data_IF_063111218249
#
_entry.id   IF_063111218249
#
_cell.length_a   1.000
_cell.length_b   1.000
_cell.length_c   1.000
_cell.angle_alpha   90.00
_cell.angle_beta   90.00
_cell.angle_gamma   90.00
#
_symmetry.space_group_name_H-M   'P 1'
#
loop_
_entity.id
_entity.type
_entity.pdbx_description
1 polymer ?
#
# COMPACT_ATOMS: atom_id res chain seq x y z
N UNK A 1 -9.67 -8.40 -23.90
CA UNK A 1 -9.01 -8.63 -22.68
C UNK A 1 -7.17 -8.21 -23.30
N UNK A 2 -7.04 -7.36 -22.78
CA UNK A 2 -5.25 -7.37 -22.97
C UNK A 2 -4.07 -7.66 -21.63
N UNK A 3 -3.37 -8.31 -22.17
CA UNK A 3 -2.38 -9.56 -21.08
C UNK A 3 -2.31 -8.46 -20.02
N UNK A 4 -2.62 -9.21 -18.64
CA UNK A 4 -1.56 -8.44 -17.88
C UNK A 4 -0.31 -9.26 -17.81
N UNK A 5 0.54 -8.64 -18.41
CA UNK A 5 2.06 -9.53 -18.56
C UNK A 5 2.62 -7.94 -19.14
N UNK A 6 2.76 -6.81 -18.76
CA UNK A 6 3.74 -5.91 -19.04
C UNK A 6 4.42 -5.03 -17.83
N UNK A 7 5.03 -4.98 -17.00
CA UNK A 7 5.75 -4.19 -15.94
C UNK A 7 5.25 -3.33 -16.18
N UNK A 8 4.27 -2.39 -16.18
CA UNK A 8 3.65 -1.24 -15.86
C UNK A 8 4.05 -0.65 -14.32
N UNK A 9 4.81 0.56 -14.64
CA UNK A 9 5.28 0.70 -13.10
C UNK A 9 3.90 1.44 -12.85
N UNK A 10 3.46 1.98 -11.67
CA UNK A 10 2.71 2.75 -10.79
C UNK A 10 2.56 4.14 -11.36
N UNK A 11 3.91 4.68 -12.38
CA UNK A 11 4.15 5.66 -13.29
C UNK A 11 2.75 5.56 -14.62
N UNK A 12 3.35 4.11 -14.88
CA UNK A 12 2.33 4.26 -16.28
C UNK A 12 0.88 4.07 -15.99
N UNK A 13 0.55 3.39 -14.55
CA UNK A 13 -0.62 3.73 -14.24
C UNK A 13 -1.05 4.80 -13.57
N UNK A 14 -0.23 5.56 -13.30
CA UNK A 14 -1.02 7.18 -12.32
C UNK A 14 -1.94 7.59 -12.86
N UNK A 15 -2.21 8.04 -14.37
CA UNK A 15 -3.19 8.95 -15.20
C UNK A 15 -4.20 8.27 -15.20
N UNK A 16 -4.40 6.67 -15.58
CA UNK A 16 -5.24 5.73 -15.45
C UNK A 16 -6.50 5.88 -14.32
N UNK A 17 -5.23 5.10 -12.81
CA UNK A 17 -6.33 5.25 -12.14
C UNK A 17 -6.49 7.20 -11.23
N UNK A 18 -6.24 8.18 -11.77
CA UNK A 18 -6.76 9.47 -11.19
C UNK A 18 -8.26 9.48 -12.31
N UNK A 19 -8.07 9.26 -13.51
CA UNK A 19 -9.43 9.36 -14.53
C UNK A 19 -10.17 8.08 -13.67
N UNK A 20 -10.09 7.08 -12.90
CA UNK A 20 -10.87 6.10 -12.57
C UNK A 20 -11.78 6.80 -11.12
N UNK A 21 -10.87 7.18 -10.28
CA UNK A 21 -11.35 7.74 -9.07
C UNK A 21 -11.77 9.14 -9.32
N UNK A 22 -11.71 9.83 -10.57
CA UNK A 22 -13.13 11.29 -10.69
C UNK A 22 -14.37 10.38 -11.45
N UNK A 23 -14.17 9.49 -12.14
CA UNK A 23 -14.78 9.04 -12.91
C UNK A 23 -16.34 8.42 -12.21
N UNK A 24 -15.27 7.64 -10.69
CA UNK A 24 -16.25 6.75 -9.97
C UNK A 24 -16.40 7.65 -9.02
N UNK A 25 -15.99 8.32 -8.26
CA UNK A 25 -15.71 9.04 -6.99
C UNK A 25 -15.38 8.65 -6.13
N UNK A 26 -14.47 7.99 -6.31
CA UNK A 26 -13.58 6.69 -5.29
C UNK A 26 -12.26 7.48 -4.72
N UNK A 27 -12.13 6.64 -4.14
CA UNK A 27 -10.45 6.98 -3.97
C UNK A 27 -10.01 5.37 -4.54
N UNK A 28 -8.94 5.26 -5.19
CA UNK A 28 -8.04 4.10 -6.00
C UNK A 28 -6.53 4.46 -5.31
N UNK A 29 -6.32 3.17 -4.85
CA UNK A 29 -4.96 2.36 -4.54
C UNK A 29 -4.35 1.74 -5.48
N UNK A 30 -3.53 1.81 -6.26
CA UNK A 30 -2.34 1.24 -7.15
C UNK A 30 -0.88 0.98 -6.15
N UNK A 31 -0.93 -0.56 -5.89
CA UNK A 31 0.23 -1.03 -5.44
C UNK A 31 1.61 -1.43 -6.27
N UNK A 32 2.64 -0.94 -5.72
CA UNK A 32 4.08 -1.81 -6.58
C UNK A 32 5.13 -0.99 -5.80
N UNK A 33 6.46 -1.11 -5.76
CA UNK A 33 7.46 -0.95 -5.80
C UNK A 33 7.58 0.87 -4.93
N UNK A 34 6.76 1.78 -5.50
CA UNK A 34 6.22 2.47 -4.75
C UNK A 34 4.12 3.03 -5.01
N UNK A 35 4.11 2.70 -4.21
CA UNK A 35 2.71 2.69 -3.70
C UNK A 35 1.71 3.91 -4.39
N UNK A 36 0.79 4.13 -4.89
CA UNK A 36 0.15 5.26 -5.45
C UNK A 36 -1.35 5.55 -5.05
N UNK A 37 -1.95 6.51 -4.03
CA UNK A 37 -3.41 6.46 -3.84
C UNK A 37 -3.69 7.89 -4.34
N UNK A 38 -5.28 8.15 -4.97
CA UNK A 38 -5.95 9.30 -5.19
C UNK A 38 -7.20 9.04 -5.21
N UNK A 39 -7.78 10.43 -5.06
CA UNK A 39 -9.17 10.77 -5.10
C UNK A 39 -9.59 11.38 -6.34
N UNK A 40 -8.44 11.25 -7.10
CA UNK A 40 -8.95 12.21 -8.55
C UNK A 40 -8.51 13.27 -8.41
N UNK A 41 -8.46 13.88 -7.49
CA UNK A 41 -7.83 15.60 -7.33
C UNK A 41 -6.64 15.06 -6.92
N UNK A 42 -6.13 15.10 -6.09
CA UNK A 42 -5.11 14.59 -5.27
C UNK A 42 -4.14 13.15 -5.16
N UNK A 43 -2.72 13.10 -5.55
CA UNK A 43 -2.32 12.11 -5.32
C UNK A 43 -1.39 12.17 -4.54
N UNK A 44 -1.09 10.83 -3.56
CA UNK A 44 0.12 10.76 -2.77
C UNK A 44 0.91 9.30 -3.23
N UNK A 45 2.07 9.57 -2.97
CA UNK A 45 3.25 8.37 -3.24
C UNK A 45 3.36 7.61 -1.61
N UNK A 46 3.38 6.39 -1.79
CA UNK A 46 4.11 5.38 -0.19
C UNK A 46 4.88 4.87 -0.83
N UNK A 47 6.06 5.07 -0.07
CA UNK A 47 7.13 3.84 -0.52
C UNK A 47 7.69 3.31 0.94
N UNK A 48 8.62 2.86 1.14
CA UNK A 48 8.59 1.45 1.40
C UNK A 48 8.40 -0.09 1.41
N UNK A 49 8.15 -1.03 2.28
CA UNK A 49 7.88 -1.83 2.36
C UNK A 49 8.65 -3.10 1.72
N UNK A 50 8.68 -4.31 1.15
CA UNK A 50 9.79 -5.06 1.21
C UNK A 50 9.44 -5.95 -0.08
N UNK A 51 10.82 -6.15 -0.55
CA UNK A 51 10.81 -6.74 -1.87
C UNK A 51 10.59 -8.55 -1.63
N UNK A 52 10.21 -8.98 -0.46
CA UNK A 52 9.95 -9.99 -0.43
C UNK A 52 7.91 -10.19 -0.19
N UNK A 53 7.60 -9.00 -0.27
CA UNK A 53 5.91 -9.00 -0.27
C UNK A 53 5.02 -9.52 -1.47
N UNK A 54 5.90 -9.29 -2.51
CA UNK A 54 5.23 -9.52 -3.77
C UNK A 54 5.32 -11.16 -4.05
N UNK A 55 6.62 -12.01 -3.18
CA UNK A 55 6.66 -13.60 -2.96
C UNK A 55 5.97 -14.34 -1.75
N UNK A 56 4.92 -13.17 -1.50
CA UNK A 56 4.05 -14.24 -0.23
C UNK A 56 2.83 -13.94 -1.10
N UNK A 57 1.79 -14.95 -1.06
CA UNK A 57 0.40 -15.35 -1.42
C UNK A 57 -0.38 -14.01 -0.27
N UNK A 58 -1.31 -13.69 -0.73
CA UNK A 58 -2.84 -13.23 -0.26
C UNK A 58 -2.23 -11.79 0.32
N UNK A 59 -0.67 -11.43 0.11
CA UNK A 59 -0.13 -9.93 0.29
C UNK A 59 -1.41 -8.76 0.21
N UNK A 60 -1.58 -8.37 -1.23
CA UNK A 60 -2.63 -7.86 -1.75
C UNK A 60 -3.98 -7.75 -1.04
N UNK A 61 -4.92 -8.94 -0.82
CA UNK A 61 -5.90 -9.27 0.24
C UNK A 61 -6.13 -8.85 1.52
N UNK A 62 -4.59 -9.16 2.45
CA UNK A 62 -4.61 -8.91 3.36
C UNK A 62 -4.28 -7.24 3.20
N UNK A 63 -3.62 -6.37 2.69
CA UNK A 63 -3.74 -4.82 2.46
C UNK A 63 -5.09 -4.26 2.43
N UNK A 64 -5.80 -4.99 1.38
CA UNK A 64 -7.26 -5.04 1.05
C UNK A 64 -8.00 -5.03 2.14
N UNK A 65 -8.12 -5.91 3.32
CA UNK A 65 -8.50 -5.89 4.37
C UNK A 65 -7.90 -4.98 5.39
N UNK A 66 -6.50 -4.47 5.74
CA UNK A 66 -6.56 -3.36 6.58
C UNK A 66 -7.07 -2.21 6.15
N UNK A 67 -7.08 -1.66 4.44
CA UNK A 67 -7.82 -0.72 4.51
C UNK A 67 -9.02 -0.16 4.61
N UNK A 68 -10.11 -1.38 4.33
CA UNK A 68 -11.81 -1.44 5.18
C UNK A 68 -11.20 -1.24 6.55
N UNK A 69 -10.37 -1.74 7.18
CA UNK A 69 -10.44 -0.82 8.92
C UNK A 69 -10.37 0.81 8.83
N UNK A 70 -9.13 0.89 8.30
CA UNK A 70 -8.74 2.57 8.11
C UNK A 70 -9.97 3.12 7.64
N UNK A 71 -10.43 2.63 6.81
CA UNK A 71 -11.56 3.57 5.79
C UNK A 71 -13.19 3.13 6.75
N UNK A 72 -13.43 2.50 7.41
CA UNK A 72 -14.82 1.99 8.59
C UNK A 72 -14.58 3.19 10.05
N UNK A 73 -13.64 3.62 9.61
CA UNK A 73 -13.13 4.87 11.21
C UNK A 73 -12.60 5.99 10.70
N UNK A 74 -12.66 6.45 9.07
CA UNK A 74 -11.96 7.59 8.51
C UNK A 74 -12.87 8.11 7.72
N UNK A 75 -14.71 7.44 7.93
CA UNK A 75 -15.35 7.61 6.30
C UNK A 75 -15.12 8.99 5.46
N UNK A 76 -15.30 9.65 6.45
CA UNK A 76 -15.11 11.50 5.69
C UNK A 76 -13.70 12.06 5.66
N UNK A 77 -12.48 11.05 5.42
CA UNK A 77 -11.33 11.03 4.61
C UNK A 77 -10.92 9.88 3.81
N UNK A 78 -11.33 9.19 3.28
CA UNK A 78 -11.19 8.10 2.48
C UNK A 78 -9.48 7.72 1.69
N UNK A 79 -8.94 8.93 1.59
CA UNK A 79 -7.50 9.20 0.58
C UNK A 79 -6.82 9.11 2.18
N UNK A 80 -6.57 9.48 2.82
CA UNK A 80 -6.13 9.65 4.06
C UNK A 80 -6.17 8.41 4.90
N UNK A 81 -7.19 8.03 4.68
CA UNK A 81 -7.60 6.23 5.66
C UNK A 81 -6.78 5.39 4.38
N UNK A 82 -6.51 5.02 3.19
CA UNK A 82 -5.96 4.96 2.61
C UNK A 82 -4.49 4.63 2.44
N UNK A 83 -4.25 6.09 2.33
CA UNK A 83 -2.71 6.75 2.49
C UNK A 83 -1.96 5.89 3.95
N UNK A 84 -3.01 6.28 5.07
CA UNK A 84 -2.37 5.47 5.98
C UNK A 84 -2.50 4.07 6.31
N UNK A 85 -3.70 3.16 6.12
CA UNK A 85 -3.35 2.11 5.95
C UNK A 85 -1.95 0.88 4.93
N UNK A 86 -1.83 1.94 3.62
CA UNK A 86 -0.55 1.37 2.71
C UNK A 86 0.66 1.62 3.63
N UNK A 87 1.17 3.19 4.15
CA UNK A 87 2.04 3.18 5.52
C UNK A 87 1.86 2.38 6.25
N UNK A 88 1.21 2.03 6.69
CA UNK A 88 1.13 1.02 8.42
C UNK A 88 1.73 -0.66 7.34
N UNK A 89 1.47 -0.72 6.32
CA UNK A 89 1.42 -2.09 5.32
C UNK A 89 2.92 -2.05 5.09
N UNK A 90 3.55 -0.72 4.18
CA UNK A 90 4.55 -0.67 3.98
C UNK A 90 5.62 -0.95 5.37
N UNK A 91 5.33 -0.16 6.40
CA UNK A 91 6.16 -0.20 7.65
C UNK A 91 6.55 -1.46 8.14
N UNK A 92 5.20 -2.02 8.38
CA UNK A 92 5.26 -3.40 8.61
C UNK A 92 6.33 -4.48 7.68
N UNK A 93 6.07 -4.08 6.28
CA UNK A 93 6.97 -5.34 5.57
C UNK A 93 8.22 -4.60 5.42
N UNK A 94 8.88 -3.31 5.86
CA UNK A 94 10.35 -3.07 5.64
C UNK A 94 10.86 -3.56 7.00
N UNK A 95 10.05 -3.26 8.46
CA UNK A 95 10.42 -4.24 9.62
C UNK A 95 10.69 -5.33 9.50
N UNK A 96 10.11 -6.01 8.56
CA UNK A 96 9.84 -7.78 8.62
C UNK A 96 11.33 -8.16 7.97
N UNK A 97 11.43 -7.35 6.70
CA UNK A 97 12.26 -7.95 6.09
C UNK A 97 13.59 -8.07 6.90
N UNK A 98 13.84 -6.93 8.00
CA UNK A 98 15.10 -7.15 8.81
C UNK A 98 15.26 -8.21 8.99
N UNK A 99 14.03 -9.15 9.57
CA UNK A 99 14.40 -10.24 10.82
C UNK A 99 14.14 -11.74 9.42
N UNK A 100 13.44 -11.65 8.30
CA UNK A 100 13.00 -12.17 7.20
C UNK A 100 14.80 -12.98 6.27
N UNK A 101 14.45 -14.29 6.81
CA UNK A 101 15.33 -14.94 5.88
C UNK A 101 14.94 -14.90 4.39
N UNK A 102 13.69 -15.16 4.21
CA UNK A 102 13.04 -14.93 2.88
C UNK A 102 11.31 -15.76 2.87
N UNK A 103 11.15 -15.72 2.15
CA UNK A 103 9.32 -15.43 2.07
C UNK A 103 8.52 -16.55 2.52
N UNK A 104 9.33 -17.46 2.97
CA UNK A 104 8.26 -18.71 4.22
C UNK A 104 8.49 -18.05 6.14
N UNK A 105 9.61 -17.19 6.10
CA UNK A 105 9.48 -16.66 7.30
C UNK A 105 9.38 -15.17 7.38
N UNK A 106 9.41 -14.57 5.96
CA UNK A 106 8.66 -13.29 5.85
C UNK A 106 7.33 -12.69 6.66
N UNK A 107 6.06 -13.86 6.26
CA UNK A 107 4.83 -13.91 6.87
C UNK A 107 4.72 -13.67 8.15
N UNK A 108 5.61 -14.78 9.03
CA UNK A 108 5.20 -14.50 10.50
C UNK A 108 6.07 -13.29 11.10
N UNK A 109 7.21 -12.74 10.66
CA UNK A 109 7.54 -11.43 10.78
C UNK A 109 6.99 -10.32 10.35
N UNK A 110 5.93 -10.22 9.30
CA UNK A 110 5.44 -9.10 8.98
C UNK A 110 3.96 -9.06 10.05
N UNK A 111 3.52 -10.30 10.37
CA UNK A 111 2.53 -10.16 11.28
C UNK A 111 3.01 -9.57 12.25
N UNK A 112 3.82 -10.33 13.17
CA UNK A 112 4.66 -9.90 14.71
C UNK A 112 4.86 -8.13 14.09
N UNK A 113 5.68 -8.08 12.92
CA UNK A 113 5.68 -6.38 12.66
C UNK A 113 4.62 -5.71 12.42
N UNK A 114 3.33 -6.28 12.05
CA UNK A 114 2.17 -5.43 12.14
C UNK A 114 1.36 -5.41 13.40
N UNK A 115 1.76 -5.88 14.50
CA UNK A 115 1.50 -6.30 16.10
C UNK A 115 2.31 -4.99 16.49
N UNK A 116 3.58 -5.05 16.21
CA UNK A 116 4.53 -4.26 17.20
C UNK A 116 4.67 -2.57 16.83
N UNK A 117 4.11 -2.42 15.17
CA UNK A 117 4.62 -1.41 14.61
C UNK A 117 3.97 -0.12 15.80
N UNK A 118 5.02 0.94 15.66
CA UNK A 118 4.84 2.11 16.67
C UNK A 118 4.68 3.39 15.67
N UNK A 119 4.13 4.88 16.26
CA UNK A 119 3.73 5.93 14.89
C UNK A 119 5.37 6.25 14.75
N UNK A 120 6.36 5.94 15.30
CA UNK A 120 7.79 6.15 14.51
C UNK A 120 7.94 5.43 13.61
N UNK A 121 7.74 4.07 13.49
CA UNK A 121 8.12 3.14 12.35
C UNK A 121 7.84 4.42 11.28
N UNK A 122 6.92 4.48 11.24
CA UNK A 122 5.81 4.93 9.78
C UNK A 122 7.00 6.44 9.45
N UNK A 123 7.73 6.80 9.80
CA UNK A 123 8.70 7.89 9.73
C UNK A 123 9.42 7.64 8.59
N UNK A 124 9.93 6.34 8.39
CA UNK A 124 10.65 5.22 7.39
C UNK A 124 9.82 5.05 5.92
N UNK A 125 8.23 5.00 6.04
CA UNK A 125 7.24 5.28 4.86
C UNK A 125 6.55 6.54 4.79
N UNK A 126 7.62 7.25 4.05
CA UNK A 126 7.17 8.67 4.06
C UNK A 126 5.77 8.55 2.69
N UNK A 127 4.56 9.70 2.82
CA UNK A 127 3.36 9.61 1.82
C UNK A 127 4.02 11.06 1.16
N UNK A 128 4.38 11.61 0.22
CA UNK A 128 4.36 12.46 -0.54
C UNK A 128 3.89 12.75 -1.86
N UNK A 129 2.77 14.77 -1.78
CA UNK A 129 1.92 14.84 -2.96
C UNK A 129 3.05 14.17 -4.21
N UNK A 130 2.41 13.81 -5.48
CA UNK A 130 2.84 13.74 -6.59
C UNK A 130 2.69 14.96 -7.87
#
# INVERSE_FOLDING_TARGET
GRGMDSGDSVDSAAEAAQQLARAQGCVVLVTGETDLATDGQRSLRIVGGSHLMPQVTAMGCALSALLAGFVAIARDQPLAAAVAAARVFAAAGQRAQEQAAGPGSFLPAFLDALYLLQPADLARCPATAS
#
